data_IF_449661176546
#
_entry.id   IF_449661176546
#
_cell.length_a   1.000
_cell.length_b   1.000
_cell.length_c   1.000
_cell.angle_alpha   90.00
_cell.angle_beta   90.00
_cell.angle_gamma   90.00
#
_symmetry.space_group_name_H-M   'P 1'
#
loop_
_entity.id
_entity.type
_entity.pdbx_description
1 polymer ?
#
# COMPACT_ATOMS: atom_id res chain seq x y z
N UNK A 1 -54.08 27.24 -13.34
CA UNK A 1 -54.63 25.64 -13.85
C UNK A 1 -52.96 24.93 -14.10
N UNK A 2 -52.38 24.53 -12.75
CA UNK A 2 -50.63 23.52 -12.81
C UNK A 2 -50.80 22.34 -13.34
N UNK A 3 -50.36 22.13 -14.70
CA UNK A 3 -50.46 20.76 -15.16
C UNK A 3 -48.64 19.82 -14.65
N UNK A 4 -48.66 19.68 -13.16
CA UNK A 4 -47.66 19.04 -12.74
C UNK A 4 -46.87 17.49 -13.63
N UNK A 5 -46.14 17.38 -14.57
CA UNK A 5 -45.64 15.98 -14.43
C UNK A 5 -44.77 15.31 -13.84
N UNK A 6 -44.67 14.44 -13.31
CA UNK A 6 -43.67 14.00 -12.35
C UNK A 6 -42.73 12.81 -12.87
N UNK A 7 -41.27 13.50 -13.28
CA UNK A 7 -40.37 12.75 -13.83
C UNK A 7 -39.84 12.22 -13.08
N UNK A 8 -39.87 10.67 -12.94
CA UNK A 8 -38.89 9.62 -11.95
C UNK A 8 -37.53 9.41 -12.37
N UNK A 9 -36.69 10.18 -12.23
CA UNK A 9 -35.37 10.11 -12.32
C UNK A 9 -35.07 8.54 -11.55
N UNK A 10 -34.91 7.40 -11.98
CA UNK A 10 -34.21 6.41 -11.77
C UNK A 10 -32.88 6.21 -11.68
N UNK A 11 -31.99 7.14 -11.03
CA UNK A 11 -30.76 6.93 -10.77
C UNK A 11 -30.51 5.31 -11.33
N UNK A 12 -29.95 4.88 -12.24
CA UNK A 12 -29.27 3.51 -12.12
C UNK A 12 -27.85 3.68 -11.77
N UNK A 13 -27.67 3.41 -10.24
CA UNK A 13 -25.89 3.41 -9.72
C UNK A 13 -25.16 2.18 -10.63
N UNK A 14 -25.33 1.87 -11.38
CA UNK A 14 -24.71 0.51 -12.53
C UNK A 14 -23.90 1.00 -13.46
N UNK A 15 -24.05 2.63 -13.96
CA UNK A 15 -23.48 2.67 -15.18
C UNK A 15 -22.26 3.65 -14.85
N UNK A 16 -22.11 4.31 -13.82
CA UNK A 16 -20.82 5.26 -13.07
C UNK A 16 -19.91 4.57 -12.54
N UNK A 17 -19.94 3.52 -12.53
CA UNK A 17 -18.59 2.33 -11.94
C UNK A 17 -18.11 1.78 -13.08
N UNK A 18 -18.31 1.98 -15.19
CA UNK A 18 -17.09 1.70 -15.79
C UNK A 18 -16.33 3.45 -16.35
N UNK A 19 -16.77 4.41 -15.41
CA UNK A 19 -16.04 5.12 -15.57
C UNK A 19 -14.51 5.27 -14.85
N UNK A 20 -14.63 4.14 -13.53
CA UNK A 20 -13.69 3.88 -12.41
C UNK A 20 -13.45 3.42 -13.08
N UNK A 21 -12.91 2.35 -14.27
CA UNK A 21 -12.43 1.04 -14.48
C UNK A 21 -10.94 1.44 -16.06
N UNK A 22 -11.44 3.27 -16.37
CA UNK A 22 -10.72 3.65 -17.42
C UNK A 22 -9.52 4.45 -16.58
N UNK A 23 -8.95 4.23 -15.59
CA UNK A 23 -7.61 4.24 -14.87
C UNK A 23 -6.94 2.67 -15.31
N UNK A 24 -5.68 2.96 -16.37
CA UNK A 24 -5.01 1.97 -16.84
C UNK A 24 -3.71 1.91 -15.57
N UNK A 25 -4.51 1.69 -14.26
CA UNK A 25 -3.42 0.87 -12.79
C UNK A 25 -3.29 -0.04 -13.48
N UNK A 26 -2.23 -0.70 -13.98
CA UNK A 26 -1.77 -1.68 -13.97
C UNK A 26 -1.39 -2.18 -12.51
N UNK A 27 -2.19 -3.17 -11.58
CA UNK A 27 -1.60 -3.69 -10.79
C UNK A 27 -0.35 -4.68 -11.37
N UNK A 28 0.89 -4.00 -11.31
CA UNK A 28 1.73 -4.62 -11.48
C UNK A 28 1.75 -5.77 -10.55
N UNK A 29 2.11 -7.48 -10.64
CA UNK A 29 1.39 -8.43 -10.39
C UNK A 29 2.85 -8.79 -9.54
N UNK A 30 2.81 -7.47 -8.17
CA UNK A 30 3.91 -7.76 -7.25
C UNK A 30 3.10 -8.26 -5.58
N UNK A 31 2.90 -9.45 -5.62
CA UNK A 31 2.86 -10.08 -4.15
C UNK A 31 1.75 -9.13 -3.09
N UNK A 32 0.49 -9.46 -3.77
CA UNK A 32 -0.28 -9.75 -1.96
C UNK A 32 -0.06 -11.34 -1.67
N UNK A 33 0.96 -11.41 -0.71
CA UNK A 33 0.96 -12.36 0.19
C UNK A 33 0.94 -12.32 1.57
N UNK A 34 -0.82 -12.51 2.22
CA UNK A 34 -1.58 -12.67 3.58
C UNK A 34 -0.94 -13.74 4.02
N UNK A 35 0.41 -13.89 4.73
CA UNK A 35 0.34 -15.07 5.81
C UNK A 35 -0.45 -14.82 6.73
N UNK A 36 -1.39 -15.98 6.88
CA UNK A 36 -2.30 -16.42 7.89
C UNK A 36 -1.28 -17.37 8.89
N UNK A 37 -1.17 -16.88 9.98
CA UNK A 37 -0.53 -17.48 11.02
C UNK A 37 -1.60 -18.60 11.45
N UNK A 38 -2.09 -19.89 11.74
CA UNK A 38 -2.80 -20.04 12.28
C UNK A 38 -2.06 -21.12 13.26
N UNK A 39 -1.95 -20.70 14.10
CA UNK A 39 -1.90 -21.24 15.66
C UNK A 39 -2.43 -22.94 15.96
N UNK A 40 -1.51 -23.79 15.91
CA UNK A 40 -1.72 -25.30 16.31
C UNK A 40 -1.79 -24.97 17.74
N UNK A 41 -2.82 -25.51 18.61
CA UNK A 41 -3.09 -25.76 19.91
C UNK A 41 -2.65 -27.13 20.16
N UNK A 42 -2.16 -27.37 20.96
CA UNK A 42 -1.31 -28.51 21.78
C UNK A 42 -1.96 -29.45 22.10
N UNK A 43 -2.87 -30.47 21.53
CA UNK A 43 -3.61 -32.11 22.63
C UNK A 43 -2.25 -32.88 22.48
N UNK A 44 -1.81 -33.46 23.57
CA UNK A 44 -1.83 -34.92 23.55
C UNK A 44 -3.04 -35.64 24.42
N UNK A 45 -3.10 -36.85 24.47
CA UNK A 45 -2.01 -37.90 24.93
C UNK A 45 -1.64 -39.12 24.68
N UNK A 46 -0.63 -39.80 24.86
CA UNK A 46 -0.30 -41.09 24.81
C UNK A 46 -1.09 -42.60 24.28
N UNK A 47 -0.62 -43.56 23.73
CA UNK A 47 -0.90 -45.23 24.07
C UNK A 47 -0.23 -45.76 23.08
N UNK A 48 0.74 -46.32 23.48
CA UNK A 48 1.34 -47.67 22.45
C UNK A 48 0.24 -49.34 22.10
N UNK A 49 0.39 -49.84 21.41
CA UNK A 49 1.21 -51.03 21.00
C UNK A 49 0.71 -51.33 19.25
N UNK A 50 1.70 -52.60 19.25
CA UNK A 50 1.56 -53.39 18.19
C UNK A 50 0.86 -54.18 17.25
N UNK A 51 0.94 -54.62 15.94
CA UNK A 51 0.19 -56.05 15.81
C UNK A 51 0.21 -56.40 14.43
N UNK A 52 0.42 -57.44 13.20
CA UNK A 52 0.56 -58.01 12.68
C UNK A 52 -0.63 -58.38 11.43
N UNK A 53 -0.31 -57.91 9.96
CA UNK A 53 -1.08 -59.06 9.50
C UNK A 53 -2.45 -59.52 8.38
N UNK A 54 -2.40 -59.17 7.25
CA UNK A 54 -3.32 -60.24 6.98
C UNK A 54 -4.51 -60.05 5.68
N UNK A 55 -4.73 -59.33 4.59
CA UNK A 55 -5.85 -61.05 4.20
C UNK A 55 -7.19 -59.91 3.70
N UNK A 56 -7.85 -59.76 2.54
CA UNK A 56 -9.22 -60.51 2.06
C UNK A 56 -9.88 -59.50 1.44
N UNK A 57 -10.32 -58.98 -0.17
CA UNK A 57 -11.32 -59.18 -1.02
C UNK A 57 -12.25 -60.24 -0.33
N UNK A 58 -13.73 -60.00 -0.62
CA UNK A 58 -14.19 -59.48 -2.18
C UNK A 58 -15.18 -58.63 -2.29
N UNK A 59 -15.94 -58.55 -3.10
CA UNK A 59 -16.87 -57.60 -3.83
C UNK A 59 -18.73 -57.64 -3.13
N UNK A 60 -19.41 -56.52 -3.24
CA UNK A 60 -21.09 -56.33 -3.29
C UNK A 60 -21.00 -54.94 -3.87
N UNK A 61 -21.87 -54.91 -5.02
CA UNK A 61 -22.65 -53.72 -5.57
C UNK A 61 -23.58 -53.64 -4.84
N UNK A 62 -24.24 -52.46 -4.79
CA UNK A 62 -25.79 -51.58 -4.42
C UNK A 62 -25.91 -49.95 -4.92
N UNK A 63 -26.81 -49.85 -5.76
CA UNK A 63 -27.23 -48.50 -5.80
C UNK A 63 -27.87 -47.36 -4.62
N UNK A 64 -27.62 -46.47 -4.96
CA UNK A 64 -27.73 -45.36 -4.17
C UNK A 64 -27.95 -43.72 -4.68
N UNK A 65 -29.01 -43.23 -4.57
CA UNK A 65 -29.49 -41.94 -5.63
C UNK A 65 -28.54 -40.30 -4.68
N UNK A 66 -29.26 -39.57 -5.71
CA UNK A 66 -28.30 -38.36 -5.67
C UNK A 66 -28.60 -38.00 -4.63
N UNK A 67 -27.66 -36.49 -3.52
CA UNK A 67 -27.70 -35.33 -3.87
C UNK A 67 -26.69 -34.22 -3.80
N UNK A 68 -26.93 -33.74 -4.96
CA UNK A 68 -26.58 -32.55 -6.01
C UNK A 68 -26.14 -31.01 -4.63
N UNK A 69 -24.63 -31.34 -4.07
CA UNK A 69 -24.60 -30.34 -3.30
C UNK A 69 -23.94 -29.26 -4.09
N UNK A 70 -25.21 -28.28 -3.93
CA UNK A 70 -25.12 -27.20 -4.87
C UNK A 70 -23.77 -26.14 -3.96
N UNK A 71 -22.82 -25.58 -4.59
CA UNK A 71 -21.90 -25.08 -4.47
C UNK A 71 -22.15 -23.82 -4.04
N UNK A 72 -22.60 -23.24 -3.36
CA UNK A 72 -22.66 -21.68 -3.32
C UNK A 72 -21.68 -20.97 -3.54
N UNK A 73 -21.22 -19.83 -4.30
CA UNK A 73 -20.82 -19.20 -5.18
C UNK A 73 -21.21 -18.25 -4.51
N UNK A 74 -20.66 -17.51 -3.34
CA UNK A 74 -20.84 -16.44 -2.45
C UNK A 74 -19.27 -15.62 -2.28
N UNK A 75 -19.37 -14.51 -2.92
CA UNK A 75 -18.64 -13.34 -2.23
C UNK A 75 -17.65 -12.90 -2.33
N UNK A 76 -16.81 -12.76 -3.35
CA UNK A 76 -15.42 -12.08 -3.53
C UNK A 76 -15.70 -10.46 -3.88
N UNK A 77 -16.90 -9.90 -4.56
CA UNK A 77 -17.49 -8.72 -4.78
C UNK A 77 -17.75 -7.88 -3.54
N UNK A 78 -18.81 -8.25 -2.54
CA UNK A 78 -18.96 -7.67 -1.47
C UNK A 78 -17.85 -7.62 -0.15
N UNK A 79 -16.87 -8.30 -0.28
CA UNK A 79 -15.75 -7.76 0.70
C UNK A 79 -14.77 -6.84 0.42
N UNK A 80 -14.06 -6.99 -1.02
CA UNK A 80 -13.43 -5.60 -1.54
C UNK A 80 -13.76 -4.48 -1.41
N UNK A 81 -15.32 -4.62 -1.68
CA UNK A 81 -16.20 -3.13 -1.63
C UNK A 81 -16.57 -2.77 -0.03
N UNK A 82 -16.94 -3.79 0.97
CA UNK A 82 -16.58 -3.08 1.92
C UNK A 82 -15.00 -2.97 2.85
N UNK A 83 -14.27 -3.41 2.42
CA UNK A 83 -12.85 -2.81 2.84
C UNK A 83 -12.15 -1.60 2.26
N UNK A 84 -13.16 -1.26 1.25
CA UNK A 84 -12.62 0.21 0.86
C UNK A 84 -13.39 1.45 1.32
N UNK A 85 -14.86 1.10 1.95
CA UNK A 85 -15.15 2.06 2.44
C UNK A 85 -14.78 2.57 3.88
N UNK A 86 -13.77 1.83 4.06
CA UNK A 86 -12.88 2.46 5.94
C UNK A 86 -11.66 3.03 5.44
N UNK A 87 -11.19 3.48 3.88
CA UNK A 87 -10.26 4.14 3.74
C UNK A 87 -10.29 5.68 3.50
N UNK A 88 -9.54 6.36 3.99
CA UNK A 88 -9.47 7.59 3.91
C UNK A 88 -8.97 8.16 2.23
N UNK A 89 -7.96 7.78 1.96
CA UNK A 89 -8.10 8.17 0.62
C UNK A 89 -6.14 7.17 0.39
N UNK A 90 -5.80 7.30 -1.03
CA UNK A 90 -4.85 7.05 -1.09
C UNK A 90 -3.49 7.71 -0.69
N UNK A 91 -2.02 7.34 -0.65
CA UNK A 91 -1.18 8.42 -0.86
C UNK A 91 -0.03 8.33 -1.78
N UNK A 92 -0.07 8.87 -3.05
CA UNK A 92 0.98 8.55 -3.96
C UNK A 92 2.80 9.13 -3.77
N UNK A 93 3.34 7.84 -3.49
CA UNK A 93 4.73 8.11 -3.38
C UNK A 93 5.91 8.15 -4.26
N UNK A 94 6.35 8.67 -4.77
CA UNK A 94 7.68 9.05 -6.27
C UNK A 94 8.44 8.94 -5.68
N UNK A 95 9.58 8.04 -5.76
CA UNK A 95 10.68 7.62 -5.09
C UNK A 95 11.70 8.28 -5.90
N UNK A 96 12.56 9.38 -5.66
CA UNK A 96 12.80 9.73 -7.16
C UNK A 96 14.48 9.03 -7.09
N UNK A 97 15.47 8.89 -5.93
CA UNK A 97 16.50 9.26 -5.84
C UNK A 97 17.40 9.25 -4.76
N UNK A 98 18.46 8.12 -4.85
CA UNK A 98 19.24 7.58 -3.31
C UNK A 98 20.18 9.11 -3.22
N UNK A 99 20.89 9.45 -1.94
CA UNK A 99 21.99 10.42 -1.96
C UNK A 99 23.11 10.31 -0.95
N UNK A 100 24.16 9.65 -1.55
CA UNK A 100 25.36 9.24 -0.72
C UNK A 100 24.58 7.75 0.22
N UNK A 101 24.12 6.95 -0.40
CA UNK A 101 23.74 5.64 0.86
C UNK A 101 24.98 4.92 1.41
N UNK A 102 24.65 4.22 2.28
CA UNK A 102 25.86 3.17 2.19
C UNK A 102 26.13 2.52 1.64
N UNK A 103 27.44 2.05 2.17
CA UNK A 103 27.53 0.68 0.81
C UNK A 103 27.87 -0.52 2.22
N UNK A 104 27.51 -1.62 1.29
CA UNK A 104 26.78 -3.12 1.88
C UNK A 104 27.79 -4.06 1.43
N UNK A 105 28.06 -3.85 -0.36
CA UNK A 105 29.32 -4.83 -0.50
C UNK A 105 30.59 -4.40 -0.70
N UNK A 106 31.76 -4.96 -1.43
CA UNK A 106 32.61 -4.49 -1.41
C UNK A 106 32.89 -2.94 -1.82
N UNK A 107 32.33 -2.18 -2.66
CA UNK A 107 33.21 -0.98 -3.29
C UNK A 107 31.37 -0.42 -3.76
N UNK A 108 30.37 -1.21 -3.28
CA UNK A 108 28.90 -0.13 -3.45
C UNK A 108 27.99 -0.97 -3.21
N UNK A 109 26.57 -0.55 -3.47
CA UNK A 109 25.17 -1.49 -3.02
C UNK A 109 24.38 -1.47 -4.67
N UNK A 110 23.18 -2.75 -4.40
CA UNK A 110 22.11 -2.73 -5.12
C UNK A 110 21.12 -2.45 -4.42
N UNK A 111 20.96 -0.76 -4.41
CA UNK A 111 19.58 -0.86 -3.66
C UNK A 111 18.04 -0.37 -3.66
N UNK A 112 17.24 -0.54 -3.25
CA UNK A 112 16.01 -0.59 -3.40
C UNK A 112 15.67 0.00 -2.65
N UNK A 113 14.21 0.77 -2.06
CA UNK A 113 12.88 1.37 -1.11
C UNK A 113 11.89 0.25 -1.23
N UNK A 114 11.43 0.00 0.04
CA UNK A 114 10.83 -0.57 0.56
C UNK A 114 9.33 0.63 1.60
N UNK A 115 8.16 0.74 0.70
CA UNK A 115 7.56 1.68 1.89
C UNK A 115 6.81 0.42 2.40
N UNK A 116 6.30 0.37 3.73
CA UNK A 116 5.66 0.24 4.56
C UNK A 116 4.90 1.13 5.39
N UNK A 117 3.30 0.47 5.48
CA UNK A 117 2.04 0.93 6.27
C UNK A 117 1.30 0.30 6.71
N UNK A 118 1.09 -0.19 7.97
CA UNK A 118 0.31 -1.79 8.92
C UNK A 118 0.72 -2.37 7.89
N UNK A 119 -0.45 -3.31 7.29
CA UNK A 119 -0.01 -4.42 6.23
C UNK A 119 0.26 -4.49 5.12
N UNK A 120 0.58 -2.96 4.69
CA UNK A 120 0.95 -2.97 3.36
C UNK A 120 2.60 -3.22 3.35
N UNK A 121 3.24 -3.32 2.16
CA UNK A 121 4.42 -3.48 1.63
C UNK A 121 4.41 -2.95 -0.15
N UNK A 122 5.27 -1.93 -0.04
CA UNK A 122 5.24 -1.98 -1.84
C UNK A 122 7.19 -1.45 -1.85
N UNK A 123 7.08 -2.26 -3.33
CA UNK A 123 8.93 -2.26 -3.45
C UNK A 123 9.15 -1.44 -4.55
N UNK A 124 10.62 -0.23 -4.82
CA UNK A 124 11.07 0.34 -5.88
C UNK A 124 11.56 -1.04 -6.57
N UNK A 125 12.13 -1.12 -7.99
CA UNK A 125 13.19 -1.88 -8.45
C UNK A 125 14.36 -1.61 -8.00
N UNK A 126 15.51 -2.47 -7.97
CA UNK A 126 16.92 -2.37 -7.64
C UNK A 126 17.48 -2.09 -8.61
N UNK A 127 18.63 -1.07 -8.17
CA UNK A 127 19.55 -0.30 -9.12
C UNK A 127 20.40 -0.52 -8.45
N UNK A 128 21.56 -1.58 -9.18
CA UNK A 128 22.54 -1.92 -8.95
C UNK A 128 23.91 -1.22 -9.11
N UNK A 129 24.79 -1.64 -8.18
CA UNK A 129 26.24 -0.85 -8.19
C UNK A 129 26.44 0.38 -8.20
N UNK A 130 25.79 1.12 -7.12
CA UNK A 130 25.05 2.35 -7.02
C UNK A 130 24.65 3.20 -5.93
N UNK A 131 25.68 3.66 -5.22
CA UNK A 131 24.77 4.03 -3.86
C UNK A 131 24.35 6.15 -4.30
N UNK A 132 23.79 5.93 -5.25
CA UNK A 132 23.47 7.13 -5.77
C UNK A 132 22.43 6.59 -6.66
N UNK A 133 21.17 6.00 -6.25
CA UNK A 133 20.82 5.47 -7.35
C UNK A 133 19.66 6.50 -7.71
N UNK A 134 18.89 6.18 -8.96
CA UNK A 134 17.65 7.00 -9.57
C UNK A 134 16.78 6.18 -9.98
N UNK A 135 15.84 5.78 -9.01
CA UNK A 135 14.48 5.19 -9.44
C UNK A 135 13.68 5.30 -9.90
N UNK A 136 13.11 6.90 -9.68
CA UNK A 136 11.85 7.49 -10.64
C UNK A 136 10.85 6.77 -10.29
N UNK A 137 10.35 5.69 -9.56
CA UNK A 137 9.38 4.73 -9.49
C UNK A 137 8.15 5.05 -8.54
N UNK A 138 6.93 5.49 -8.95
CA UNK A 138 5.91 5.94 -8.18
C UNK A 138 4.89 4.94 -7.55
N UNK A 139 4.93 4.86 -5.92
CA UNK A 139 4.20 3.95 -5.32
C UNK A 139 3.07 4.35 -4.64
N UNK A 140 2.00 3.72 -4.77
CA UNK A 140 0.63 3.72 -4.01
C UNK A 140 0.32 3.19 -2.84
N UNK A 141 -0.16 3.62 -1.57
CA UNK A 141 -0.56 2.81 -0.85
C UNK A 141 -2.00 3.33 -0.33
N UNK A 142 -2.83 2.57 0.20
CA UNK A 142 -3.93 3.14 0.74
C UNK A 142 -3.53 3.16 1.97
N UNK A 143 -4.28 4.40 2.89
CA UNK A 143 -4.30 4.98 3.75
C UNK A 143 -6.01 4.52 4.96
N UNK A 144 -6.45 4.22 6.00
CA UNK A 144 -6.96 4.35 6.40
C UNK A 144 -7.13 4.29 8.37
N UNK A 145 -6.08 5.29 8.29
CA UNK A 145 -6.04 5.90 9.75
C UNK A 145 -4.21 6.25 9.28
N UNK A 146 -4.54 8.20 9.96
CA UNK A 146 -3.44 8.73 10.10
C UNK A 146 -2.24 8.39 10.97
N UNK A 147 -2.92 7.96 12.30
CA UNK A 147 -1.58 7.12 13.15
C UNK A 147 -1.19 6.28 12.65
N UNK A 148 -0.93 5.34 11.48
CA UNK A 148 -0.46 4.68 11.15
C UNK A 148 0.90 5.10 10.44
N UNK A 149 1.76 4.68 10.81
CA UNK A 149 3.65 5.43 10.32
C UNK A 149 4.13 4.90 8.77
N UNK A 150 4.19 6.02 7.78
CA UNK A 150 4.41 5.56 6.97
C UNK A 150 5.95 5.08 6.69
N UNK A 151 6.30 4.04 6.59
CA UNK A 151 8.49 4.19 6.90
C UNK A 151 8.80 3.43 5.37
N UNK A 152 9.37 4.86 5.07
CA UNK A 152 10.38 4.43 4.29
C UNK A 152 11.50 3.42 4.40
N UNK A 153 12.17 1.93 3.81
CA UNK A 153 13.52 1.34 4.05
C UNK A 153 14.12 1.47 3.12
N UNK A 154 15.21 1.57 3.55
CA UNK A 154 16.39 1.45 2.18
C UNK A 154 17.08 -0.26 2.73
N UNK A 155 17.55 -1.25 1.42
CA UNK A 155 17.94 -2.44 1.57
C UNK A 155 19.01 -2.50 0.61
N UNK A 156 20.05 -3.35 0.59
CA UNK A 156 21.16 -3.26 -0.52
C UNK A 156 20.34 -5.14 -1.44
N UNK A 157 20.17 -5.34 -2.05
CA UNK A 157 20.14 -6.59 -2.66
C UNK A 157 20.84 -7.31 -2.55
N UNK A 158 21.27 -8.69 -1.79
CA UNK A 158 21.76 -9.97 -2.03
C UNK A 158 21.25 -11.24 -2.97
N UNK A 159 22.17 -12.32 -3.40
CA UNK A 159 21.69 -12.80 -4.74
C UNK A 159 21.60 -13.99 -3.68
N UNK A 160 22.29 -14.54 -2.60
CA UNK A 160 22.68 -15.15 -2.26
C UNK A 160 22.28 -15.57 -0.31
N UNK A 161 22.09 -14.05 -0.15
CA UNK A 161 22.26 -13.88 1.47
C UNK A 161 20.82 -12.99 1.73
N UNK A 162 20.66 -12.45 3.13
CA UNK A 162 18.96 -11.96 3.48
C UNK A 162 20.17 -10.41 3.43
N UNK A 163 19.03 -9.30 2.53
CA UNK A 163 19.06 -8.10 2.36
C UNK A 163 19.95 -7.15 3.33
N UNK A 164 20.56 -6.89 2.87
CA UNK A 164 21.36 -5.56 4.47
C UNK A 164 20.22 -4.42 4.68
N UNK A 165 20.67 -3.98 5.65
CA UNK A 165 19.51 -2.88 5.83
C UNK A 165 20.14 -1.76 5.45
N UNK A 166 20.02 -0.73 4.61
CA UNK A 166 20.66 1.02 4.28
C UNK A 166 20.50 1.71 5.06
N UNK A 167 19.10 1.44 6.25
CA UNK A 167 18.74 2.81 7.16
C UNK A 167 17.09 2.71 6.85
N UNK A 168 16.53 4.03 7.78
CA UNK A 168 15.06 3.79 7.37
C UNK A 168 14.61 5.55 7.73
N UNK A 169 13.31 5.92 7.39
CA UNK A 169 13.04 7.19 7.47
C UNK A 169 11.42 7.34 7.55
N UNK A 170 11.00 7.69 8.16
CA UNK A 170 9.57 7.85 8.57
C UNK A 170 9.19 9.30 7.46
N UNK A 171 8.22 8.98 6.50
CA UNK A 171 7.56 10.01 5.81
C UNK A 171 6.48 10.75 6.60
N UNK A 172 6.23 11.73 6.74
CA UNK A 172 4.72 12.45 7.69
C UNK A 172 4.41 13.27 6.75
N UNK A 173 3.25 12.62 6.96
CA UNK A 173 1.87 13.48 5.97
C UNK A 173 1.42 14.32 6.47
N UNK A 174 1.41 14.36 7.61
CA UNK A 174 0.53 15.54 8.38
C UNK A 174 -0.04 17.00 8.14
N UNK A 175 1.71 17.45 8.02
CA UNK A 175 1.42 18.88 7.24
C UNK A 175 0.54 18.72 5.78
N UNK A 176 0.60 17.95 5.04
CA UNK A 176 0.02 17.47 3.69
C UNK A 176 -1.81 17.90 3.85
N UNK A 177 -2.15 16.40 4.87
CA UNK A 177 -3.32 16.43 5.33
C UNK A 177 -3.90 17.52 6.15
N UNK A 178 -2.81 18.27 6.37
CA UNK A 178 -3.40 19.83 7.28
C UNK A 178 -3.79 20.32 6.41
N UNK A 179 -3.10 21.12 5.35
CA UNK A 179 -3.64 21.63 4.06
C UNK A 179 -4.92 21.27 3.43
N UNK A 180 -4.79 19.86 3.15
CA UNK A 180 -6.03 19.60 2.15
C UNK A 180 -7.15 19.41 3.13
N UNK A 181 -7.21 19.35 4.70
CA UNK A 181 -8.38 19.39 5.35
C UNK A 181 -9.43 21.31 5.18
N UNK A 182 -7.97 22.03 4.61
CA UNK A 182 -8.13 24.15 5.16
C UNK A 182 -9.42 23.75 3.55
N UNK A 183 -9.39 22.95 2.82
CA UNK A 183 -10.46 22.62 1.91
C UNK A 183 -9.98 23.99 0.92
N UNK A 184 -8.59 23.89 0.34
CA UNK A 184 -8.49 25.77 -0.09
C UNK A 184 -8.60 25.38 -1.52
N UNK A 185 -9.26 26.58 -2.54
CA UNK A 185 -9.34 26.33 -3.62
C UNK A 185 -9.20 27.85 -4.35
N UNK A 186 -8.84 27.25 -6.19
CA UNK A 186 -8.73 28.55 -6.66
C UNK A 186 -7.47 29.18 -6.23
N UNK A 187 -6.51 28.51 -5.68
CA UNK A 187 -5.34 28.88 -5.88
C UNK A 187 -4.48 29.16 -7.03
N UNK A 188 -3.49 30.22 -7.43
CA UNK A 188 -2.50 30.07 -8.42
C UNK A 188 -1.81 28.59 -8.32
N UNK A 189 -1.44 28.23 -9.86
CA UNK A 189 -0.13 27.18 -9.65
C UNK A 189 1.13 27.23 -9.25
N UNK A 190 1.61 26.59 -8.30
CA UNK A 190 2.98 27.10 -7.80
C UNK A 190 2.70 27.69 -6.48
N UNK A 191 1.47 28.20 -6.13
CA UNK A 191 1.68 28.93 -4.60
C UNK A 191 2.12 27.56 -3.27
N UNK A 192 3.27 28.25 -2.91
CA UNK A 192 3.66 27.35 -1.72
C UNK A 192 2.44 27.39 -0.42
N UNK A 193 1.53 26.50 -0.23
CA UNK A 193 0.27 26.51 1.07
C UNK A 193 1.47 26.65 2.14
N UNK A 194 2.47 25.62 2.62
CA UNK A 194 3.27 25.52 3.30
C UNK A 194 4.72 25.01 3.07
N UNK A 195 5.60 25.53 4.65
CA UNK A 195 7.18 25.35 4.65
C UNK A 195 7.11 24.44 6.09
N UNK A 196 7.95 23.05 5.32
CA UNK A 196 7.98 22.19 6.56
C UNK A 196 9.49 22.43 6.78
N UNK A 197 9.89 22.18 8.19
CA UNK A 197 11.02 22.76 8.56
C UNK A 197 11.38 21.28 9.50
N UNK A 198 12.58 21.21 8.91
CA UNK A 198 13.56 19.94 9.53
C UNK A 198 13.38 20.33 11.29
N UNK A 199 13.26 19.13 12.03
CA UNK A 199 13.12 19.03 13.48
C UNK A 199 14.03 17.39 13.86
N UNK A 200 14.08 17.69 15.36
CA UNK A 200 14.15 16.64 15.82
C UNK A 200 13.43 15.24 15.88
N UNK A 201 12.36 15.65 15.40
CA UNK A 201 11.13 14.63 15.54
C UNK A 201 10.74 14.07 14.10
N UNK A 202 11.47 14.33 13.02
CA UNK A 202 11.00 14.21 11.78
C UNK A 202 11.95 14.15 11.09
N UNK A 203 12.06 13.38 9.74
CA UNK A 203 13.14 12.77 8.79
C UNK A 203 13.74 13.54 8.17
N UNK A 204 13.03 15.03 7.68
CA UNK A 204 13.75 15.83 6.64
C UNK A 204 15.12 16.50 6.98
N UNK A 205 15.82 16.53 5.59
CA UNK A 205 17.33 16.81 5.54
C UNK A 205 17.39 18.37 5.24
N UNK A 206 16.26 18.93 4.62
CA UNK A 206 16.40 19.87 4.17
C UNK A 206 14.42 20.59 4.40
N UNK A 207 14.43 21.99 4.08
CA UNK A 207 12.65 22.36 4.15
C UNK A 207 12.10 21.77 3.16
N UNK A 208 11.04 21.17 3.41
CA UNK A 208 10.25 21.11 2.23
C UNK A 208 8.92 21.92 1.95
N UNK A 209 8.40 21.75 0.94
CA UNK A 209 7.28 23.02 0.55
C UNK A 209 5.90 21.68 0.35
N UNK A 210 4.87 22.31 0.48
CA UNK A 210 3.61 21.86 0.13
C UNK A 210 3.16 22.97 -0.71
N UNK A 211 3.12 22.77 -2.12
CA UNK A 211 2.82 23.33 -3.42
C UNK A 211 1.63 22.77 -3.85
N UNK A 212 0.82 23.81 -3.94
CA UNK A 212 -0.56 23.97 -5.04
C UNK A 212 -0.34 23.38 -6.19
N UNK A 213 -0.68 22.62 -6.96
CA UNK A 213 -0.66 22.69 -8.65
C UNK A 213 -2.25 23.01 -9.21
N UNK A 214 -2.06 22.96 -10.60
CA UNK A 214 -2.76 22.60 -11.35
C UNK A 214 -3.68 21.22 -11.01
N UNK A 215 -4.98 21.56 -11.29
CA UNK A 215 -6.25 20.75 -10.86
C UNK A 215 -6.41 20.20 -9.92
N UNK A 216 -5.94 21.24 -8.67
CA UNK A 216 -6.61 21.40 -7.22
C UNK A 216 -5.87 20.45 -6.91
N UNK A 217 -4.81 19.62 -6.84
CA UNK A 217 -3.66 18.90 -6.06
C UNK A 217 -2.83 19.19 -5.13
N UNK A 218 -2.18 18.92 -4.01
CA UNK A 218 -1.39 19.17 -3.11
C UNK A 218 0.06 18.30 -3.61
N UNK A 219 1.18 18.93 -4.17
CA UNK A 219 2.45 17.80 -3.51
C UNK A 219 3.03 18.35 -2.57
N UNK A 220 3.86 17.55 -2.03
CA UNK A 220 5.39 17.54 -1.50
C UNK A 220 6.38 17.08 -1.56
N UNK A 221 7.78 17.87 -1.97
CA UNK A 221 8.69 17.41 -2.52
C UNK A 221 9.25 17.37 -0.68
N UNK A 222 9.82 16.44 -0.74
CA UNK A 222 11.01 15.71 0.43
C UNK A 222 11.86 15.27 0.21
N UNK A 223 13.30 15.53 0.98
CA UNK A 223 14.87 14.92 0.89
C UNK A 223 14.84 14.60 2.30
N UNK A 224 14.39 13.13 2.33
CA UNK A 224 14.36 12.45 3.92
C UNK A 224 15.82 12.17 4.21
N UNK A 225 16.27 12.47 5.76
CA UNK A 225 17.32 11.65 6.15
C UNK A 225 17.20 10.34 6.77
N UNK A 226 18.49 9.18 6.11
CA UNK A 226 18.02 7.87 7.03
C UNK A 226 18.70 7.57 8.26
N UNK A 227 17.73 7.17 8.94
CA UNK A 227 18.47 6.66 10.19
C UNK A 227 18.87 5.47 10.48
N UNK A 228 19.39 5.02 11.81
CA UNK A 228 20.09 3.43 11.86
C UNK A 228 21.01 3.13 10.70
N UNK A 229 21.91 3.79 10.19
CA UNK A 229 22.55 3.86 8.83
C UNK A 229 24.06 5.27 9.39
N UNK A 230 24.70 5.08 8.55
CA UNK A 230 26.34 6.09 8.88
C UNK A 230 26.39 7.32 7.86
N UNK A 231 25.26 7.21 6.74
CA UNK A 231 24.80 7.75 5.84
C UNK A 231 23.36 7.44 4.64
N UNK A 232 23.49 8.47 3.93
CA UNK A 232 22.29 8.29 2.99
C UNK A 232 20.88 9.40 2.90
N UNK A 233 20.44 9.83 2.01
CA UNK A 233 19.26 10.31 1.46
C UNK A 233 18.53 10.20 0.91
N UNK A 234 17.49 10.52 0.92
CA UNK A 234 16.50 9.99 -0.25
C UNK A 234 15.40 10.90 -0.48
N UNK A 235 15.54 11.17 -1.61
CA UNK A 235 14.36 12.23 -2.05
C UNK A 235 13.48 11.51 -2.92
N UNK A 236 11.87 12.00 -2.37
CA UNK A 236 10.92 11.72 -2.45
C UNK A 236 9.84 12.67 -3.13
N UNK A 237 8.79 12.43 -3.59
CA UNK A 237 7.39 13.49 -3.74
C UNK A 237 6.70 12.82 -3.51
N UNK A 238 5.33 13.20 -2.51
CA UNK A 238 3.84 12.44 -2.01
C UNK A 238 2.89 13.59 -2.61
N UNK A 239 2.12 12.96 -2.91
CA UNK A 239 0.63 13.58 -3.19
C UNK A 239 -0.43 12.82 -2.59
N UNK A 240 -1.65 13.39 -1.71
CA UNK A 240 -3.20 13.26 -1.78
C UNK A 240 -3.71 12.41 -2.45
N UNK A 241 -4.46 11.26 -2.58
CA UNK A 241 -5.19 11.14 -3.89
C UNK A 241 -6.75 10.42 -3.21
N UNK A 242 -7.37 11.62 -3.26
CA UNK A 242 -9.02 11.16 -2.94
C UNK A 242 -9.91 10.13 -3.64
N UNK A 243 -10.68 8.94 -3.27
CA UNK A 243 -11.38 7.81 -3.89
C UNK A 243 -12.24 8.33 -3.48
N UNK A 244 -13.48 8.74 -4.80
CA UNK A 244 -14.84 8.75 -4.42
C UNK A 244 -15.45 7.43 -4.22
N UNK A 245 -16.51 7.60 -3.12
CA UNK A 245 -17.53 6.86 -2.14
C UNK A 245 -16.51 6.51 -1.23
N UNK A 246 -15.35 6.62 -0.85
CA UNK A 246 -14.54 6.13 0.35
C UNK A 246 -14.68 7.33 1.26
N UNK A 247 -14.50 6.86 2.64
CA UNK A 247 -14.75 8.06 4.20
C UNK A 247 -14.55 9.41 4.09
N UNK A 248 -13.09 9.24 3.14
CA UNK A 248 -12.46 10.55 2.72
C UNK A 248 -11.88 11.88 3.96
N UNK A 249 -10.99 12.26 3.67
CA UNK A 249 -10.75 13.50 4.55
C UNK A 249 -11.83 13.60 5.21
N UNK A 250 -12.65 13.67 6.29
CA UNK A 250 -13.77 14.34 7.01
C UNK A 250 -13.05 15.87 7.37
N UNK A 251 -14.17 17.04 6.67
CA UNK A 251 -13.28 18.12 6.87
C UNK A 251 -14.49 18.93 7.96
#
# INVERSE_FOLDING_TARGET
MVNGRWYRFSLNICSDLEQLFVYPFKLSHTCFEIKEKRKKEGGKPAGSTKGESSGGKPAGSTKGAGSRKKGSTKGEGSVAEAKLMDVLGLIRIRVRRGIHLAVRDTLSSDPYCVISCSNQKVKTKVVRGNCNPVWNEELTIYIKDFDSPIVLSVFDKDTFTVDDSMGSAQIDIDPLIKCLKLGLQSLPEGTNVERVLPTKENCLAEESFIVWTKGGKMIQDMILKLNDVESGQVQLQIEWIEIPGCKGLRV
#
